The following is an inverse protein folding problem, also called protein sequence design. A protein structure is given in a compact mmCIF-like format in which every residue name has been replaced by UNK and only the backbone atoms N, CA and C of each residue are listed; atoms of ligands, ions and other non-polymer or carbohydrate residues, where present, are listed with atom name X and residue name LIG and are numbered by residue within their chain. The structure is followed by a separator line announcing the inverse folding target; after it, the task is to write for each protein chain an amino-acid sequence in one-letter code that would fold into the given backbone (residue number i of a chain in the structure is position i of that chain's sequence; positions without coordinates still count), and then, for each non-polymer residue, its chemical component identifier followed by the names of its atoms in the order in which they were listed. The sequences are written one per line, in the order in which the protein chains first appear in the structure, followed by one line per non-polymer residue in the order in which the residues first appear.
data_IF_044430463547
#
_entry.id   IF_044430463547
#
_cell.length_a   1.000
_cell.length_b   1.000
_cell.length_c   1.000
_cell.angle_alpha   90.00
_cell.angle_beta   90.00
_cell.angle_gamma   90.00
#
_symmetry.space_group_name_H-M   'P 1'
#
loop_
_entity.id
_entity.type
_entity.pdbx_description
1 polymer ?
#
# COMPACT_ATOMS: atom_id res chain seq x y z
N UNK A 1 12.13 -23.85 -40.61
CA UNK A 1 12.43 -23.42 -39.50
C UNK A 1 11.52 -24.38 -38.62
N UNK A 2 12.41 -25.23 -37.41
CA UNK A 2 11.66 -24.91 -36.18
C UNK A 2 12.21 -24.21 -35.03
N UNK A 3 11.20 -23.34 -34.47
CA UNK A 3 11.56 -22.26 -33.23
C UNK A 3 10.94 -22.93 -32.67
N UNK A 4 11.80 -22.96 -31.02
CA UNK A 4 11.66 -23.56 -30.08
C UNK A 4 11.26 -22.18 -29.14
N UNK A 5 10.67 -21.94 -28.37
CA UNK A 5 10.58 -21.44 -27.56
C UNK A 5 10.39 -21.74 -26.00
N UNK A 6 11.66 -21.52 -25.15
CA UNK A 6 11.90 -21.33 -23.61
C UNK A 6 10.90 -20.48 -23.41
N UNK A 7 10.10 -21.64 -22.24
CA UNK A 7 9.08 -21.24 -21.02
C UNK A 7 9.73 -20.79 -19.82
N UNK A 8 9.07 -19.73 -19.11
CA UNK A 8 9.38 -19.50 -17.76
C UNK A 8 8.74 -20.37 -16.89
N UNK A 9 9.32 -20.34 -15.59
CA UNK A 9 8.99 -21.39 -14.07
C UNK A 9 7.30 -21.06 -14.18
N UNK A 10 6.89 -21.70 -13.84
CA UNK A 10 5.29 -21.52 -13.32
C UNK A 10 5.50 -20.89 -11.48
N UNK A 11 6.78 -20.66 -11.23
CA UNK A 11 6.87 -19.96 -9.80
C UNK A 11 6.50 -18.43 -10.47
N UNK A 12 7.99 -18.09 -11.77
CA UNK A 12 7.78 -17.01 -12.14
C UNK A 12 6.68 -16.31 -12.45
N UNK A 13 6.29 -17.42 -13.20
CA UNK A 13 4.47 -16.37 -13.82
C UNK A 13 3.65 -16.26 -12.73
N UNK A 14 3.36 -17.19 -11.33
CA UNK A 14 2.33 -16.61 -10.55
C UNK A 14 3.36 -15.12 -9.34
N UNK A 15 4.31 -15.20 -9.49
CA UNK A 15 4.78 -13.61 -8.34
C UNK A 15 4.84 -12.66 -9.63
N UNK A 16 5.11 -12.88 -11.05
CA UNK A 16 4.42 -11.80 -12.40
C UNK A 16 2.98 -11.53 -12.20
N UNK A 17 2.11 -12.25 -11.74
CA UNK A 17 0.88 -12.06 -11.84
C UNK A 17 0.44 -11.67 -10.95
N UNK A 18 0.70 -11.92 -9.44
CA UNK A 18 0.68 -10.94 -8.50
C UNK A 18 0.95 -10.25 -8.58
N UNK A 19 2.42 -9.93 -8.53
CA UNK A 19 3.34 -8.50 -8.59
C UNK A 19 2.39 -7.08 -9.43
N UNK A 20 1.86 -7.59 -10.68
CA UNK A 20 0.92 -6.65 -11.14
C UNK A 20 0.02 -6.32 -10.69
N UNK A 21 -0.90 -7.42 -10.00
CA UNK A 21 -2.30 -7.27 -10.18
C UNK A 21 -2.26 -6.57 -8.41
N UNK A 22 -1.17 -6.47 -7.32
CA UNK A 22 -1.27 -5.45 -6.28
C UNK A 22 -1.33 -3.77 -6.84
N UNK A 23 -0.74 -3.71 -7.64
CA UNK A 23 -1.24 -2.23 -7.80
C UNK A 23 -2.25 -1.47 -8.72
N UNK A 24 -3.44 -2.54 -9.21
CA UNK A 24 -4.50 -2.38 -10.06
C UNK A 24 -5.49 -2.66 -8.85
N UNK A 25 -5.43 -3.62 -8.18
CA UNK A 25 -6.08 -3.48 -7.12
C UNK A 25 -6.43 -2.29 -6.11
N UNK A 26 -5.23 -2.33 -5.59
CA UNK A 26 -5.02 -0.51 -4.74
C UNK A 26 -5.70 0.58 -5.56
N UNK A 27 -5.55 0.52 -6.91
CA UNK A 27 -6.28 1.59 -7.62
C UNK A 27 -7.70 1.35 -7.61
N UNK A 28 -8.39 0.20 -7.85
CA UNK A 28 -9.88 -0.37 -7.07
C UNK A 28 -10.42 0.12 -5.62
N UNK A 29 -8.98 -0.31 -5.00
CA UNK A 29 -9.83 0.32 -3.29
C UNK A 29 -9.99 1.43 -3.01
N UNK A 30 -8.94 2.27 -3.76
CA UNK A 30 -8.66 3.52 -3.49
C UNK A 30 -10.19 4.08 -4.01
N UNK A 31 -10.07 3.85 -5.43
CA UNK A 31 -11.64 4.93 -6.08
C UNK A 31 -12.93 4.11 -5.18
N UNK A 32 -12.71 2.81 -4.67
CA UNK A 32 -13.94 2.41 -4.19
C UNK A 32 -14.04 3.13 -2.50
N UNK A 33 -12.96 3.19 -1.52
CA UNK A 33 -12.85 4.40 -0.78
C UNK A 33 -12.80 5.74 -0.63
N UNK A 34 -12.75 6.50 -1.91
CA UNK A 34 -13.32 7.86 -2.52
C UNK A 34 -14.56 8.05 -2.86
N UNK A 35 -15.28 7.08 -2.77
CA UNK A 35 -16.83 7.52 -3.59
C UNK A 35 -17.77 6.52 -2.57
N UNK A 36 -19.28 7.17 -2.77
CA UNK A 36 -20.03 6.33 -2.24
C UNK A 36 -20.90 5.99 -3.40
N UNK A 37 -21.17 5.58 -4.62
CA UNK A 37 -21.69 5.36 -5.76
C UNK A 37 -22.34 3.47 -5.19
N UNK A 38 -21.11 3.07 -4.38
CA UNK A 38 -21.88 1.45 -4.02
C UNK A 38 -22.47 1.43 -2.67
N UNK A 39 -22.74 2.87 -1.94
CA UNK A 39 -23.59 2.80 -0.66
C UNK A 39 -24.89 1.70 -0.63
N UNK A 40 -25.30 1.79 -1.61
CA UNK A 40 -27.06 1.39 -2.02
C UNK A 40 -26.80 -0.63 -2.21
N UNK A 41 -25.31 -0.82 -2.40
CA UNK A 41 -25.14 -2.30 -2.60
C UNK A 41 -24.13 -2.66 -1.93
N UNK A 42 -24.63 -4.06 -1.05
CA UNK A 42 -23.32 -4.99 -0.37
C UNK A 42 -22.51 -5.61 -0.97
N UNK A 43 -21.32 -5.28 -0.79
CA UNK A 43 -19.95 -5.29 -1.39
C UNK A 43 -19.40 -6.34 -0.81
N UNK A 44 -19.62 -7.22 0.37
CA UNK A 44 -18.77 -8.00 1.01
C UNK A 44 -18.60 -9.09 0.25
N UNK A 45 -18.93 -9.46 -0.96
CA UNK A 45 -18.92 -10.58 -1.30
C UNK A 45 -18.00 -10.17 -2.77
N UNK A 46 -18.03 -8.97 -3.48
CA UNK A 46 -17.53 -8.38 -4.32
C UNK A 46 -15.75 -8.70 -4.32
N UNK A 47 -14.97 -8.71 -3.30
CA UNK A 47 -13.54 -8.94 -3.62
C UNK A 47 -13.39 -9.97 -3.74
N UNK A 48 -13.62 -11.30 -4.36
CA UNK A 48 -12.97 -12.32 -4.67
C UNK A 48 -13.43 -11.53 -6.26
N UNK A 49 -14.93 -11.78 -6.72
CA UNK A 49 -15.01 -11.66 -8.07
C UNK A 49 -13.69 -10.10 -7.96
N UNK A 50 -13.93 -9.18 -8.21
CA UNK A 50 -12.97 -8.14 -8.57
C UNK A 50 -11.33 -8.84 -8.50
N UNK A 51 -10.73 -9.24 -7.32
CA UNK A 51 -9.40 -9.78 -7.53
C UNK A 51 -9.57 -10.82 -8.76
N UNK A 52 -10.42 -11.72 -8.75
CA UNK A 52 -10.47 -12.86 -10.28
C UNK A 52 -10.06 -11.43 -11.33
N UNK A 53 -11.26 -10.33 -11.59
CA UNK A 53 -10.98 -9.73 -12.82
C UNK A 53 -9.87 -9.27 -12.92
N UNK A 54 -9.40 -8.57 -11.65
CA UNK A 54 -7.95 -8.04 -12.06
C UNK A 54 -6.90 -8.92 -12.08
N UNK A 55 -6.88 -10.31 -11.59
CA UNK A 55 -5.90 -11.72 -12.10
C UNK A 55 -5.59 -11.61 -13.48
N UNK A 56 -7.41 -11.50 -14.54
CA UNK A 56 -7.65 -11.49 -15.95
C UNK A 56 -6.93 -10.34 -16.71
N UNK A 57 -7.03 -9.46 -16.17
CA UNK A 57 -6.49 -8.34 -16.38
C UNK A 57 -5.67 -8.29 -16.74
N UNK A 58 -4.37 -8.26 -15.53
CA UNK A 58 -3.54 -8.34 -15.20
C UNK A 58 -2.50 -9.42 -16.09
N UNK A 59 -2.95 -10.69 -16.38
CA UNK A 59 -2.65 -11.75 -17.17
C UNK A 59 -2.58 -11.44 -18.32
N UNK A 60 -3.76 -10.79 -19.25
CA UNK A 60 -4.02 -9.98 -20.71
C UNK A 60 -2.74 -8.96 -20.62
N UNK A 61 -2.89 -8.15 -19.69
CA UNK A 61 -1.81 -6.81 -20.21
C UNK A 61 -0.50 -7.78 -20.34
N UNK A 62 -0.01 -8.41 -19.02
CA UNK A 62 1.63 -9.47 -19.25
C UNK A 62 2.03 -10.00 -20.41
N UNK A 63 0.51 -10.41 -21.01
CA UNK A 63 0.45 -11.15 -22.51
C UNK A 63 0.97 -10.02 -23.52
N UNK A 64 0.45 -8.92 -23.62
CA UNK A 64 0.82 -7.66 -24.51
C UNK A 64 2.15 -7.79 -24.02
N UNK A 65 2.57 -7.26 -22.86
CA UNK A 65 3.89 -6.94 -22.51
C UNK A 65 5.34 -7.37 -23.37
N UNK A 66 4.88 -8.41 -23.20
CA UNK A 66 5.69 -9.54 -23.74
C UNK A 66 6.17 -9.59 -24.96
N UNK A 67 4.68 -9.22 -26.04
CA UNK A 67 4.83 -8.83 -27.59
C UNK A 67 5.81 -8.01 -28.24
N UNK A 68 6.64 -8.39 -29.57
CA UNK A 68 6.82 -7.77 -30.18
C UNK A 68 6.64 -6.05 -30.19
N UNK A 69 5.27 -6.12 -30.44
CA UNK A 69 4.20 -4.80 -30.64
C UNK A 69 4.69 -4.07 -29.29
N UNK A 70 4.93 -4.20 -28.23
CA UNK A 70 4.90 -3.79 -27.00
C UNK A 70 6.28 -3.57 -26.80
N UNK A 71 7.48 -4.04 -27.70
CA UNK A 71 8.75 -3.84 -27.54
C UNK A 71 8.94 -2.88 -28.34
N UNK A 72 8.11 -2.57 -29.81
CA UNK A 72 8.36 -1.31 -30.37
C UNK A 72 7.67 -0.32 -29.70
N UNK A 73 6.22 -0.28 -29.35
CA UNK A 73 5.94 0.86 -28.62
C UNK A 73 6.69 1.38 -27.29
N UNK A 74 7.64 0.68 -26.38
CA UNK A 74 8.38 0.71 -25.78
C UNK A 74 10.12 1.05 -25.64
N UNK A 75 10.21 0.83 -27.21
CA UNK A 75 11.43 0.89 -27.46
C UNK A 75 12.27 1.90 -26.66
N UNK A 76 11.91 3.48 -26.57
CA UNK A 76 13.07 4.40 -26.50
C UNK A 76 13.12 4.03 -25.06
N UNK A 77 12.48 3.22 -24.61
CA UNK A 77 12.93 3.25 -22.79
C UNK A 77 13.71 1.48 -22.44
N UNK A 78 13.08 0.60 -23.12
CA UNK A 78 13.70 -0.68 -22.91
C UNK A 78 14.61 -1.62 -24.31
N UNK A 79 15.44 -0.32 -25.29
CA UNK A 79 15.56 -0.71 -26.09
C UNK A 79 15.58 -1.55 -27.24
N UNK A 80 14.11 -1.96 -27.66
CA UNK A 80 13.80 -3.00 -28.11
C UNK A 80 13.85 -4.59 -27.64
N UNK A 81 13.97 -4.70 -26.31
CA UNK A 81 13.67 -5.85 -25.45
C UNK A 81 12.23 -5.48 -24.61
N UNK A 82 11.72 -6.91 -24.69
CA UNK A 82 10.46 -6.33 -24.11
C UNK A 82 10.01 -6.01 -22.78
N UNK A 83 9.08 -5.59 -22.01
CA UNK A 83 8.90 -4.35 -21.39
C UNK A 83 8.73 -5.62 -19.96
N UNK A 84 7.93 -6.38 -20.03
CA UNK A 84 7.96 -7.51 -19.41
C UNK A 84 8.63 -9.03 -19.61
N UNK A 85 8.44 -9.85 -19.18
CA UNK A 85 8.99 -11.34 -19.48
C UNK A 85 8.24 -12.05 -18.58
N UNK A 86 6.97 -13.03 -19.73
CA UNK A 86 5.67 -13.67 -18.68
C UNK A 86 5.71 -15.31 -18.82
N UNK A 87 5.34 -15.35 -19.90
CA UNK A 87 5.10 -16.85 -20.37
C UNK A 87 6.55 -17.33 -21.04
N UNK A 88 7.23 -16.72 -21.78
CA UNK A 88 8.10 -16.97 -23.15
C UNK A 88 9.28 -16.29 -22.35
N UNK A 89 10.42 -17.02 -22.57
CA UNK A 89 11.77 -16.33 -22.00
C UNK A 89 12.43 -16.10 -23.41
N UNK A 90 12.47 -17.23 -23.84
CA UNK A 90 13.68 -16.50 -24.95
C UNK A 90 12.84 -17.92 -26.15
N UNK A 91 13.05 -17.23 -27.72
CA UNK A 91 12.86 -17.54 -29.03
C UNK A 91 14.00 -17.98 -29.48
N UNK A 92 14.39 -19.87 -29.85
CA UNK A 92 15.75 -20.00 -30.66
C UNK A 92 15.27 -20.82 -31.69
N UNK A 93 15.64 -20.39 -32.72
CA UNK A 93 15.96 -20.87 -34.15
C UNK A 93 16.88 -21.96 -34.79
N UNK A 94 16.13 -23.22 -34.76
CA UNK A 94 16.56 -24.74 -35.19
C UNK A 94 17.52 -24.98 -35.87
N UNK A 95 18.05 -23.61 -36.59
CA UNK A 95 18.51 -23.98 -38.15
C UNK A 95 20.29 -23.95 -37.43
N UNK A 96 20.85 -24.04 -38.84
CA UNK A 96 22.35 -24.83 -38.92
C UNK A 96 23.21 -23.72 -37.84
N UNK A 97 22.75 -22.33 -37.89
CA UNK A 97 23.47 -21.11 -36.89
C UNK A 97 22.52 -20.87 -36.03
N UNK A 98 22.01 -21.65 -34.79
CA UNK A 98 20.88 -20.92 -34.00
C UNK A 98 21.12 -19.31 -33.56
N UNK A 99 19.96 -19.06 -33.76
CA UNK A 99 19.85 -17.85 -33.00
C UNK A 99 18.69 -17.25 -32.18
N UNK A 100 19.38 -16.78 -31.28
CA UNK A 100 18.25 -16.45 -29.82
C UNK A 100 17.95 -15.15 -30.00
N UNK A 101 16.14 -15.55 -29.76
CA UNK A 101 15.52 -13.76 -30.28
C UNK A 101 14.80 -13.25 -28.55
N UNK A 102 15.49 -12.21 -28.25
CA UNK A 102 14.21 -11.43 -27.19
C UNK A 102 13.57 -10.09 -27.30
N UNK A 103 12.15 -10.55 -27.42
CA UNK A 103 11.72 -9.21 -28.55
C UNK A 103 12.29 -8.97 -29.49
N UNK A 104 12.43 -7.46 -29.86
CA UNK A 104 13.53 -7.19 -31.53
C UNK A 104 14.90 -7.06 -31.42
N UNK A 105 15.50 -7.88 -30.73
CA UNK A 105 16.71 -8.32 -30.81
C UNK A 105 16.76 -9.61 -30.48
N UNK A 106 18.08 -10.08 -31.45
CA UNK A 106 18.76 -11.26 -31.90
C UNK A 106 20.09 -11.54 -31.77
N UNK A 107 20.22 -12.22 -31.46
CA UNK A 107 21.69 -12.88 -31.81
C UNK A 107 22.27 -14.26 -32.24
N UNK A 108 22.90 -14.40 -33.12
CA UNK A 108 23.57 -15.70 -33.54
C UNK A 108 24.35 -16.47 -32.44
N UNK A 109 24.24 -17.27 -31.75
CA UNK A 109 25.38 -18.25 -31.02
C UNK A 109 26.37 -18.63 -30.86
N UNK A 110 26.89 -18.74 -32.40
CA UNK A 110 28.06 -18.60 -32.83
C UNK A 110 28.83 -17.51 -32.31
N UNK A 111 28.36 -16.34 -32.33
CA UNK A 111 29.22 -15.31 -31.89
C UNK A 111 29.42 -15.04 -30.20
N UNK A 112 28.73 -16.11 -29.50
CA UNK A 112 29.18 -15.89 -27.94
C UNK A 112 30.45 -16.08 -27.88
N UNK A 113 31.11 -15.43 -27.45
CA UNK A 113 32.52 -15.75 -26.44
C UNK A 113 32.48 -16.26 -25.11
N UNK A 114 31.68 -15.57 -24.33
CA UNK A 114 31.46 -16.03 -22.91
C UNK A 114 30.16 -15.61 -22.46
N UNK A 115 29.90 -16.76 -21.33
CA UNK A 115 29.04 -16.36 -20.53
C UNK A 115 29.15 -15.99 -19.18
N UNK A 116 28.36 -14.98 -18.73
CA UNK A 116 28.54 -14.65 -17.01
C UNK A 116 27.66 -14.36 -16.96
N UNK A 117 27.34 -14.80 -14.93
CA UNK A 117 26.23 -14.79 -14.71
C UNK A 117 26.27 -13.85 -13.41
N UNK A 118 25.61 -12.80 -13.06
CA UNK A 118 25.48 -11.58 -12.77
C UNK A 118 25.32 -12.09 -11.14
N UNK A 119 25.23 -11.07 -10.17
CA UNK A 119 24.92 -11.44 -8.83
C UNK A 119 23.43 -11.66 -8.53
N UNK A 120 22.90 -10.88 -9.44
CA UNK A 120 21.01 -10.45 -9.61
C UNK A 120 20.43 -11.51 -10.54
N UNK A 121 21.59 -12.43 -11.08
CA UNK A 121 20.53 -13.86 -11.44
C UNK A 121 20.59 -13.66 -12.89
N UNK A 122 20.86 -12.30 -13.65
CA UNK A 122 21.27 -11.84 -14.84
C UNK A 122 22.54 -12.46 -15.61
N UNK A 123 21.65 -13.43 -16.68
CA UNK A 123 22.78 -14.12 -17.73
C UNK A 123 23.33 -12.86 -19.00
N UNK A 124 24.30 -12.99 -18.75
CA UNK A 124 25.01 -11.67 -19.77
C UNK A 124 25.77 -12.46 -20.74
N UNK A 125 25.60 -12.03 -22.03
CA UNK A 125 26.56 -12.84 -23.20
C UNK A 125 27.40 -11.98 -23.91
N UNK A 126 28.63 -12.12 -23.95
CA UNK A 126 29.56 -11.23 -24.21
C UNK A 126 30.51 -11.69 -25.82
N UNK A 127 30.96 -10.98 -26.42
CA UNK A 127 31.46 -11.02 -27.72
C UNK A 127 32.46 -10.19 -27.95
N UNK A 128 33.80 -11.36 -28.65
CA UNK A 128 34.66 -10.36 -29.11
C UNK A 128 33.90 -10.16 -30.30
N UNK A 129 33.57 -10.67 -31.28
CA UNK A 129 33.42 -10.24 -32.63
C UNK A 129 32.68 -8.23 -32.87
N UNK A 130 32.28 -8.18 -31.76
CA UNK A 130 31.84 -6.17 -31.91
C UNK A 130 32.89 -5.87 -30.72
N UNK A 131 33.92 -6.13 -30.80
CA UNK A 131 34.81 -5.26 -29.71
C UNK A 131 36.31 -4.97 -30.72
N UNK A 132 36.34 -3.53 -30.52
CA UNK A 132 37.96 -3.15 -30.83
C UNK A 132 38.75 -3.54 -29.69
N UNK A 133 40.31 -3.61 -30.87
CA UNK A 133 41.59 -4.10 -29.59
C UNK A 133 41.81 -2.62 -28.50
N UNK A 134 41.70 -3.14 -27.17
CA UNK A 134 42.31 -2.33 -26.24
C UNK A 134 43.80 -2.83 -25.66
N UNK A 135 44.70 -1.67 -25.74
CA UNK A 135 46.14 -2.28 -25.75
C UNK A 135 46.24 -2.00 -24.05
N UNK A 136 46.60 -2.35 -23.29
CA UNK A 136 46.90 -2.87 -22.35
C UNK A 136 47.82 -3.20 -21.97
N UNK A 137 48.97 -2.40 -20.83
CA UNK A 137 50.25 -2.56 -21.01
C UNK A 137 50.91 -2.92 -22.11
N UNK A 138 50.55 -2.37 -22.93
CA UNK A 138 51.49 -2.45 -24.55
C UNK A 138 51.00 -3.98 -25.05
N UNK A 139 50.13 -4.69 -24.41
CA UNK A 139 49.82 -6.08 -25.35
C UNK A 139 48.33 -5.84 -25.34
N UNK A 140 48.06 -5.94 -26.45
CA UNK A 140 46.55 -5.67 -27.27
C UNK A 140 45.85 -6.90 -27.08
N UNK A 141 44.83 -6.67 -26.08
CA UNK A 141 43.83 -7.63 -25.68
C UNK A 141 42.85 -7.81 -26.13
N UNK A 142 42.23 -8.51 -26.92
CA UNK A 142 40.79 -8.53 -27.29
C UNK A 142 39.95 -8.88 -25.87
N UNK A 143 39.33 -7.74 -25.26
CA UNK A 143 38.24 -7.87 -24.46
C UNK A 143 36.67 -8.23 -24.53
N UNK A 144 36.11 -9.25 -24.39
CA UNK A 144 34.56 -9.50 -25.29
C UNK A 144 33.74 -8.45 -24.30
N UNK A 145 33.11 -7.73 -24.98
CA UNK A 145 32.20 -6.67 -24.67
C UNK A 145 30.56 -6.78 -24.34
N UNK A 146 29.96 -6.68 -23.61
CA UNK A 146 28.36 -7.24 -23.44
C UNK A 146 27.54 -6.81 -24.27
N UNK A 147 27.25 -8.09 -25.01
CA UNK A 147 26.30 -7.71 -26.44
C UNK A 147 24.82 -7.75 -26.16
N UNK A 148 24.19 -9.03 -24.67
CA UNK A 148 23.13 -9.31 -24.53
C UNK A 148 23.14 -9.67 -23.08
N UNK A 149 21.81 -9.01 -22.32
CA UNK A 149 21.49 -9.09 -21.08
C UNK A 149 19.92 -9.32 -20.87
N UNK A 150 20.11 -11.00 -20.16
CA UNK A 150 18.63 -11.51 -20.00
C UNK A 150 18.40 -12.09 -18.73
N UNK A 151 17.34 -11.92 -17.94
CA UNK A 151 17.00 -12.77 -16.71
C UNK A 151 17.13 -13.93 -16.47
N UNK A 152 18.49 -14.85 -15.81
CA UNK A 152 18.15 -16.64 -16.24
C UNK A 152 17.38 -16.59 -14.81
N UNK A 153 17.22 -16.42 -14.01
CA UNK A 153 16.22 -16.78 -12.68
C UNK A 153 15.04 -17.68 -13.14
N UNK A 154 14.44 -16.57 -14.20
CA UNK A 154 13.08 -16.79 -14.77
C UNK A 154 12.30 -18.33 -15.24
N UNK A 155 13.84 -19.23 -15.52
CA UNK A 155 13.32 -20.15 -16.24
C UNK A 155 14.16 -21.42 -14.85
N UNK A 156 13.34 -22.69 -15.29
CA UNK A 156 13.65 -23.67 -14.39
C UNK A 156 15.05 -24.29 -14.43
N UNK A 157 15.42 -24.68 -13.16
CA UNK A 157 17.14 -25.29 -13.29
C UNK A 157 17.19 -26.50 -14.26
N UNK A 158 16.26 -26.69 -14.63
CA UNK A 158 16.16 -27.87 -16.13
C UNK A 158 16.59 -27.52 -17.32
N UNK A 159 15.65 -26.47 -17.60
CA UNK A 159 15.59 -25.26 -19.00
C UNK A 159 16.89 -24.24 -18.76
N UNK A 160 17.55 -24.20 -17.87
CA UNK A 160 18.97 -23.39 -17.90
C UNK A 160 19.78 -24.26 -17.74
N UNK A 161 20.01 -25.32 -17.44
CA UNK A 161 20.75 -26.70 -17.89
C UNK A 161 20.84 -26.58 -19.40
N UNK A 162 19.91 -27.22 -20.09
CA UNK A 162 19.60 -27.57 -21.48
C UNK A 162 20.27 -26.62 -22.20
N UNK A 163 19.60 -25.01 -21.73
CA UNK A 163 20.31 -24.10 -22.52
C UNK A 163 21.66 -23.88 -22.37
N UNK A 164 22.28 -23.98 -21.55
CA UNK A 164 24.03 -24.00 -21.48
C UNK A 164 24.73 -24.92 -22.14
N UNK A 165 23.82 -26.38 -22.31
CA UNK A 165 24.62 -27.21 -23.13
C UNK A 165 24.61 -26.92 -24.58
N UNK A 166 23.36 -26.21 -25.12
CA UNK A 166 23.26 -25.80 -26.32
C UNK A 166 23.68 -24.93 -26.93
N UNK A 167 24.24 -24.00 -25.59
CA UNK A 167 24.86 -23.20 -26.36
C UNK A 167 26.94 -24.13 -26.13
N UNK A 168 26.70 -24.23 -25.20
CA UNK A 168 28.17 -25.20 -25.52
C UNK A 168 28.41 -26.27 -26.46
N UNK A 169 27.25 -26.85 -26.92
CA UNK A 169 27.38 -27.33 -28.55
C UNK A 169 27.85 -26.50 -29.88
N UNK A 170 27.08 -25.75 -29.95
CA UNK A 170 27.01 -24.67 -30.80
C UNK A 170 28.31 -24.08 -30.68
N UNK A 171 29.33 -23.77 -29.64
CA UNK A 171 30.55 -23.21 -29.28
C UNK A 171 30.72 -24.06 -28.32
N UNK A 172 31.82 -25.07 -28.28
CA UNK A 172 33.06 -26.10 -27.45
C UNK A 172 33.68 -24.94 -26.68
N UNK A 173 34.38 -24.05 -27.61
CA UNK A 173 35.28 -22.80 -26.70
C UNK A 173 34.60 -21.71 -25.72
N UNK A 174 33.30 -21.48 -25.88
CA UNK A 174 32.37 -20.64 -24.78
C UNK A 174 33.19 -20.45 -23.08
N UNK A 175 33.82 -19.42 -22.95
CA UNK A 175 33.94 -19.05 -21.64
C UNK A 175 32.50 -18.93 -20.31
N UNK A 176 32.74 -20.04 -19.64
CA UNK A 176 32.07 -20.15 -18.60
C UNK A 176 32.21 -19.14 -17.23
N UNK A 177 32.09 -17.89 -16.73
CA UNK A 177 32.20 -16.75 -15.80
C UNK A 177 31.72 -18.55 -14.51
N UNK A 178 32.94 -17.86 -13.38
CA UNK A 178 33.24 -18.91 -12.17
C UNK A 178 31.65 -19.41 -11.35
N UNK A 179 31.00 -18.27 -11.63
CA UNK A 179 29.32 -18.33 -11.24
C UNK A 179 28.46 -19.40 -11.71
N UNK A 180 28.73 -18.91 -13.00
CA UNK A 180 27.84 -19.99 -13.65
C UNK A 180 27.80 -21.55 -13.72
N UNK A 181 29.18 -21.65 -13.97
CA UNK A 181 30.30 -22.68 -13.63
C UNK A 181 29.90 -23.80 -12.37
N UNK A 182 29.39 -22.87 -10.62
CA UNK A 182 29.38 -23.26 -9.50
C UNK A 182 27.92 -23.53 -10.03
N UNK A 183 27.13 -23.00 -10.65
CA UNK A 183 25.72 -23.48 -10.62
C UNK A 183 25.41 -24.12 -11.48
N UNK A 184 26.09 -24.26 -12.57
CA UNK A 184 25.36 -25.72 -13.47
C UNK A 184 25.84 -27.03 -12.78
N UNK A 185 27.36 -26.71 -11.81
CA UNK A 185 27.96 -28.36 -10.87
C UNK A 185 26.55 -28.40 -9.72
N UNK A 186 26.11 -27.48 -9.16
CA UNK A 186 25.35 -27.86 -8.69
C UNK A 186 24.15 -28.94 -8.41
N UNK A 187 24.17 -29.82 -7.93
CA UNK A 187 23.07 -31.27 -7.72
C UNK A 187 21.86 -30.65 -8.07
N UNK A 188 21.47 -30.65 -8.90
CA UNK A 188 19.23 -30.39 -8.81
C UNK A 188 18.79 -31.44 -7.63
N UNK A 189 18.52 -29.83 -6.95
CA UNK A 189 17.65 -30.57 -5.42
C UNK A 189 16.09 -30.71 -5.93
N UNK A 190 15.91 -32.47 -6.29
CA UNK A 190 14.69 -32.50 -6.88
C UNK A 190 13.34 -31.42 -5.41
N UNK A 191 12.67 -31.00 -5.91
CA UNK A 191 11.59 -29.96 -5.03
C UNK A 191 12.00 -28.55 -4.76
N UNK A 192 12.58 -28.16 -5.30
CA UNK A 192 13.08 -26.29 -5.47
C UNK A 192 12.17 -25.84 -6.00
N UNK A 193 11.54 -26.29 -7.27
CA UNK A 193 10.99 -25.85 -8.43
C UNK A 193 9.39 -25.76 -7.29
N UNK A 194 9.10 -26.81 -6.75
CA UNK A 194 7.83 -27.24 -5.77
C UNK A 194 7.91 -26.15 -4.40
N UNK A 195 9.20 -25.62 -4.41
CA UNK A 195 8.92 -24.57 -2.90
C UNK A 195 8.65 -23.45 -3.25
N UNK A 196 9.06 -22.98 -4.56
CA UNK A 196 8.63 -22.06 -5.59
C UNK A 196 7.53 -22.02 -5.99
N UNK A 197 7.08 -22.92 -6.30
CA UNK A 197 5.54 -22.60 -6.67
C UNK A 197 4.80 -22.64 -6.00
N UNK A 198 4.74 -22.86 -4.32
CA UNK A 198 4.22 -22.94 -3.25
C UNK A 198 4.02 -21.90 -2.63
N UNK A 199 5.28 -21.28 -2.79
CA UNK A 199 5.39 -19.35 -2.81
C UNK A 199 4.44 -18.82 -3.23
N UNK A 200 4.51 -18.85 -4.59
CA UNK A 200 3.61 -18.34 -5.48
C UNK A 200 1.97 -18.31 -5.03
N UNK A 201 1.77 -19.61 -4.95
CA UNK A 201 0.35 -20.05 -4.37
C UNK A 201 -0.26 -19.89 -3.31
N UNK A 202 0.96 -19.19 -2.38
CA UNK A 202 0.46 -18.66 -1.23
C UNK A 202 0.72 -17.34 -1.28
N UNK A 203 1.15 -16.60 -2.03
CA UNK A 203 0.68 -15.10 -2.36
C UNK A 203 0.20 -14.97 -2.39
N UNK A 204 -0.82 -15.62 -3.92
CA UNK A 204 -1.80 -15.74 -4.53
C UNK A 204 -2.82 -15.57 -3.68
N UNK A 205 -2.97 -16.61 -2.53
CA UNK A 205 -3.87 -16.67 -1.29
C UNK A 205 -4.13 -15.56 -0.09
N UNK A 206 -3.05 -15.00 -0.44
CA UNK A 206 -2.57 -13.60 0.72
C UNK A 206 -3.53 -12.42 -0.42
N UNK A 207 -3.37 -13.04 -1.72
CA UNK A 207 -4.00 -11.53 -2.62
C UNK A 207 -5.43 -11.71 -2.50
N UNK A 208 -5.78 -13.30 -2.50
CA UNK A 208 -7.58 -12.97 -2.13
C UNK A 208 -7.67 -13.00 -0.98
N UNK A 209 -6.64 -13.58 -0.02
CA UNK A 209 -7.39 -12.70 1.32
C UNK A 209 -7.68 -11.24 1.36
N UNK A 210 -6.20 -10.14 0.63
CA UNK A 210 -6.51 -9.16 0.87
C UNK A 210 -7.46 -8.26 0.58
N UNK A 211 -8.29 -8.81 -0.75
CA UNK A 211 -8.97 -8.45 -1.46
C UNK A 211 -10.60 -8.58 -0.73
N UNK A 212 -10.54 -9.56 -0.21
CA UNK A 212 -11.96 -9.99 0.59
C UNK A 212 -11.97 -9.17 2.20
N UNK A 213 -10.73 -9.04 2.76
CA UNK A 213 -10.57 -8.74 4.19
C UNK A 213 -10.69 -7.09 3.73
N UNK A 214 -10.23 -6.49 2.76
CA UNK A 214 -10.01 -4.86 2.71
C UNK A 214 -11.91 -4.78 2.43
N UNK A 215 -12.79 -5.44 1.31
CA UNK A 215 -14.37 -5.39 0.67
C UNK A 215 -15.16 -5.47 2.28
N UNK A 216 -14.66 -6.30 3.23
CA UNK A 216 -15.62 -6.37 4.43
C UNK A 216 -15.18 -5.28 4.95
N UNK A 217 -14.68 -4.44 4.81
CA UNK A 217 -13.63 -3.27 5.99
C UNK A 217 -14.31 -2.16 5.47
N UNK A 218 -14.25 -1.91 4.11
CA UNK A 218 -14.80 -0.79 3.73
C UNK A 218 -17.01 -1.10 4.00
N UNK A 219 -17.17 -1.86 3.85
CA UNK A 219 -18.36 -2.52 4.02
C UNK A 219 -19.23 -2.20 5.41
N UNK A 220 -17.64 -2.68 6.87
CA UNK A 220 -18.19 -2.84 8.05
C UNK A 220 -17.92 -1.06 8.04
N UNK A 221 -17.16 -0.11 7.62
CA UNK A 221 -17.01 1.38 7.63
C UNK A 221 -18.18 2.05 7.68
N UNK A 222 -18.83 1.23 6.28
CA UNK A 222 -19.77 2.02 5.52
C UNK A 222 -21.41 1.61 6.65
N UNK A 223 -21.46 0.25 6.96
CA UNK A 223 -22.58 0.03 7.63
C UNK A 223 -22.49 0.80 9.13
N UNK A 224 -21.53 1.08 9.45
CA UNK A 224 -21.08 2.34 11.30
C UNK A 224 -21.56 3.74 10.34
N UNK A 225 -20.94 4.00 9.28
CA UNK A 225 -21.12 5.40 8.95
C UNK A 225 -23.23 5.17 8.60
N UNK A 226 -23.81 4.68 8.02
CA UNK A 226 -24.81 4.51 7.68
C UNK A 226 -25.87 4.37 8.84
N UNK A 227 -25.49 3.89 9.91
CA UNK A 227 -26.33 3.68 11.60
C UNK A 227 -26.06 5.15 11.63
N UNK A 228 -24.76 6.08 11.59
CA UNK A 228 -24.46 7.64 11.93
C UNK A 228 -25.53 8.68 11.33
N UNK A 229 -25.53 8.27 10.19
CA UNK A 229 -26.45 9.27 9.50
C UNK A 229 -28.50 8.95 9.59
N UNK A 230 -28.32 7.67 9.35
CA UNK A 230 -30.06 7.54 9.75
C UNK A 230 -30.20 8.08 11.12
N UNK A 231 -29.05 8.23 12.12
CA UNK A 231 -29.59 8.50 13.92
C UNK A 231 -28.89 10.19 13.37
N UNK A 232 -28.68 10.59 12.84
CA UNK A 232 -28.84 12.16 12.96
C UNK A 232 -29.79 12.68 12.01
N UNK A 233 -30.42 12.51 11.08
CA UNK A 233 -31.48 12.32 10.37
C UNK A 233 -32.60 12.69 11.53
N UNK A 234 -32.73 11.65 12.19
CA UNK A 234 -33.86 11.12 13.01
C UNK A 234 -33.96 12.21 14.64
N UNK A 235 -33.74 13.44 13.86
CA UNK A 235 -34.44 14.61 14.97
C UNK A 235 -36.05 14.67 14.81
N UNK A 236 -36.59 13.32 13.64
CA UNK A 236 -37.87 13.11 13.97
C UNK A 236 -38.23 11.49 14.57
N UNK A 237 -38.33 11.74 15.23
CA UNK A 237 -38.72 10.57 16.35
C UNK A 237 -39.43 9.14 15.95
N UNK A 238 -39.65 8.84 14.68
CA UNK A 238 -40.09 7.28 14.04
C UNK A 238 -39.65 6.29 14.48
N UNK A 239 -40.31 5.26 15.43
CA UNK A 239 -39.70 3.78 15.42
C UNK A 239 -38.91 3.32 14.27
N UNK A 240 -39.35 3.57 13.25
CA UNK A 240 -38.81 2.81 11.86
C UNK A 240 -37.08 3.03 11.43
N UNK A 241 -37.21 4.68 11.94
CA UNK A 241 -35.50 4.77 11.78
C UNK A 241 -34.54 4.21 12.77
N UNK A 242 -35.09 4.39 13.95
CA UNK A 242 -34.59 3.87 14.69
C UNK A 242 -33.92 2.60 14.94
N UNK A 243 -35.04 1.59 14.12
CA UNK A 243 -34.74 0.40 14.14
C UNK A 243 -33.86 0.11 12.91
N UNK A 244 -33.69 1.18 11.52
CA UNK A 244 -32.98 1.28 10.78
C UNK A 244 -31.59 1.47 10.98
N UNK A 245 -31.53 2.41 12.20
CA UNK A 245 -30.02 2.38 12.37
C UNK A 245 -29.28 1.49 13.03
N UNK A 246 -30.55 0.71 14.52
CA UNK A 246 -29.96 -0.53 14.73
C UNK A 246 -29.28 -1.63 14.29
N UNK A 247 -30.13 -1.90 12.94
CA UNK A 247 -29.90 -2.82 12.22
C UNK A 247 -28.48 -2.40 11.30
N UNK A 248 -28.65 -1.46 10.99
CA UNK A 248 -27.08 -1.37 10.16
C UNK A 248 -25.86 -1.12 11.63
N UNK A 249 -25.87 -0.65 12.27
CA UNK A 249 -24.65 -0.86 13.98
C UNK A 249 -24.71 -2.39 13.86
N UNK A 250 -25.74 -3.51 13.87
CA UNK A 250 -25.78 -4.98 14.18
C UNK A 250 -24.80 -5.66 13.53
N UNK A 251 -24.76 -4.75 11.92
CA UNK A 251 -24.62 -5.63 10.85
C UNK A 251 -23.28 -5.42 10.55
N UNK A 252 -22.73 -4.03 11.35
CA UNK A 252 -20.93 -3.75 11.50
C UNK A 252 -20.58 -4.62 12.68
N UNK A 253 -20.98 -4.58 13.96
CA UNK A 253 -20.78 -5.40 14.74
C UNK A 253 -20.61 -6.87 14.42
N UNK A 254 -21.31 -7.23 13.72
CA UNK A 254 -21.42 -8.69 13.26
C UNK A 254 -19.86 -9.06 12.42
N UNK A 255 -19.46 -7.66 11.46
CA UNK A 255 -17.97 -8.04 10.88
C UNK A 255 -17.48 -7.83 11.99
N UNK A 256 -17.19 -7.11 12.98
CA UNK A 256 -16.07 -6.56 13.68
C UNK A 256 -15.82 -7.85 14.65
N UNK A 257 -17.01 -8.78 14.96
CA UNK A 257 -16.79 -10.03 16.05
C UNK A 257 -15.91 -11.15 15.05
N UNK A 258 -16.90 -11.11 14.19
CA UNK A 258 -16.60 -12.36 13.09
C UNK A 258 -15.69 -12.77 13.00
N UNK A 259 -15.15 -13.72 13.61
CA UNK A 259 -13.80 -14.63 14.21
C UNK A 259 -12.83 -14.01 12.84
N UNK A 260 -11.28 -13.77 13.16
CA UNK A 260 -10.18 -13.59 12.49
C UNK A 260 -9.50 -15.26 11.72
N UNK A 261 -10.74 -15.87 11.03
CA UNK A 261 -10.54 -17.11 10.48
C UNK A 261 -8.74 -17.12 10.21
N UNK A 262 -9.04 -18.33 8.51
CA UNK A 262 -7.15 -18.34 8.11
C UNK A 262 -6.45 -16.93 7.52
N UNK A 263 -7.66 -15.95 7.71
CA UNK A 263 -7.42 -14.22 7.24
C UNK A 263 -6.31 -13.83 8.27
N UNK A 264 -5.45 -13.92 7.33
CA UNK A 264 -3.85 -13.25 7.64
C UNK A 264 -4.10 -11.45 7.66
N UNK A 265 -4.81 -11.31 6.40
CA UNK A 265 -4.97 -10.04 6.38
C UNK A 265 -5.70 -9.24 7.43
N UNK A 266 -6.90 -9.74 7.57
CA UNK A 266 -8.19 -9.31 8.90
C UNK A 266 -7.60 -9.10 10.03
N UNK A 267 -6.60 -10.08 10.55
CA UNK A 267 -5.76 -9.98 11.64
C UNK A 267 -4.31 -8.93 11.54
N UNK A 268 -4.46 -8.58 10.49
CA UNK A 268 -2.89 -7.48 10.61
C UNK A 268 -4.03 -6.07 10.23
N UNK A 269 -5.04 -5.90 9.82
CA UNK A 269 -5.38 -4.55 9.30
C UNK A 269 -6.67 -4.71 10.35
N UNK A 270 -7.37 -5.69 11.34
CA UNK A 270 -8.65 -5.42 11.92
C UNK A 270 -8.21 -5.03 13.11
N UNK A 271 -7.06 -5.84 13.97
CA UNK A 271 -6.19 -5.98 15.13
C UNK A 271 -5.24 -5.24 15.42
N UNK A 272 -4.57 -4.29 14.65
CA UNK A 272 -3.38 -3.59 14.86
C UNK A 272 -3.59 -2.58 14.15
N UNK A 273 -3.47 -1.50 14.67
CA UNK A 273 -3.03 0.11 14.57
C UNK A 273 -3.85 0.90 14.18
N UNK A 274 -3.93 2.09 13.15
CA UNK A 274 -4.24 3.07 12.51
C UNK A 274 -5.80 2.31 12.05
N UNK A 275 -6.14 1.80 10.84
CA UNK A 275 -7.14 0.79 10.61
C UNK A 275 -8.30 0.41 12.11
N UNK A 276 -7.55 -0.20 13.22
CA UNK A 276 -8.20 -0.49 14.06
C UNK A 276 -9.02 0.38 14.66
N UNK A 277 -8.22 1.37 15.15
CA UNK A 277 -8.74 2.83 15.77
C UNK A 277 -9.78 3.31 15.36
N UNK A 278 -9.18 3.36 13.75
CA UNK A 278 -10.34 3.97 12.51
C UNK A 278 -11.85 3.72 12.42
N UNK A 279 -11.68 2.06 12.82
CA UNK A 279 -12.77 1.09 13.09
C UNK A 279 -13.80 1.47 14.45
N UNK A 280 -12.78 1.69 15.90
CA UNK A 280 -13.40 1.89 16.90
C UNK A 280 -14.16 3.36 17.07
N UNK A 281 -13.38 4.45 16.18
CA UNK A 281 -13.73 5.91 16.35
C UNK A 281 -15.44 5.92 15.01
N UNK A 282 -15.24 5.48 13.85
CA UNK A 282 -16.17 5.09 13.96
C UNK A 282 -17.76 4.51 14.43
N UNK A 283 -17.17 3.37 14.99
CA UNK A 283 -18.39 2.60 16.00
C UNK A 283 -18.75 3.64 16.94
N UNK A 284 -17.67 4.57 17.87
CA UNK A 284 -18.19 5.69 19.05
C UNK A 284 -18.68 6.79 17.70
N UNK A 285 -18.71 6.78 16.80
CA UNK A 285 -19.12 8.38 16.16
C UNK A 285 -20.59 7.55 16.39
N UNK A 286 -21.14 6.23 15.52
CA UNK A 286 -22.10 5.97 15.12
C UNK A 286 -22.88 6.08 16.77
N UNK A 287 -22.63 5.29 17.47
CA UNK A 287 -23.23 4.93 19.05
C UNK A 287 -23.24 6.63 19.50
N UNK A 288 -22.75 7.27 19.50
CA UNK A 288 -22.85 9.11 19.96
C UNK A 288 -24.39 9.24 19.02
N UNK A 289 -24.73 9.12 18.30
CA UNK A 289 -25.23 9.66 17.40
C UNK A 289 -26.84 8.90 18.04
N UNK A 290 -26.94 7.40 17.88
CA UNK A 290 -27.46 6.62 18.86
C UNK A 290 -28.23 6.71 19.78
N UNK A 291 -27.49 8.04 20.65
CA UNK A 291 -27.66 8.09 22.50
C UNK A 291 -27.12 7.60 23.15
N UNK A 292 -26.01 6.51 22.46
CA UNK A 292 -25.35 5.24 23.60
C UNK A 292 -24.20 6.02 23.89
N UNK A 293 -24.30 7.21 24.88
CA UNK A 293 -23.13 7.82 25.09
C UNK A 293 -21.89 7.08 25.58
N UNK A 294 -21.75 6.74 26.57
CA UNK A 294 -21.14 5.97 27.37
C UNK A 294 -20.31 4.59 26.49
N UNK A 295 -21.19 4.06 26.04
CA UNK A 295 -20.50 3.25 24.72
C UNK A 295 -19.96 3.50 23.91
N UNK A 296 -19.76 4.95 22.93
CA UNK A 296 -19.81 5.72 22.44
C UNK A 296 -18.33 6.76 22.73
N UNK A 297 -18.14 6.37 24.17
CA UNK A 297 -16.69 7.02 24.92
C UNK A 297 -15.84 6.25 25.03
N UNK A 298 -16.09 5.24 25.52
CA UNK A 298 -15.42 3.96 25.53
C UNK A 298 -15.26 3.35 24.46
N UNK A 299 -15.91 3.28 23.35
CA UNK A 299 -15.39 2.87 21.72
C UNK A 299 -14.10 3.96 21.61
N UNK A 300 -14.00 5.25 21.59
CA UNK A 300 -13.19 6.08 21.50
C UNK A 300 -11.81 6.14 22.08
N UNK A 301 -12.13 5.64 23.64
CA UNK A 301 -10.93 5.44 24.27
C UNK A 301 -10.55 4.10 24.08
N UNK A 302 -10.96 3.21 23.46
CA UNK A 302 -10.31 1.51 22.95
C UNK A 302 -9.80 2.34 21.55
N UNK A 303 -10.26 3.36 20.15
CA UNK A 303 -9.91 3.84 19.27
C UNK A 303 -8.35 3.89 19.53
N UNK A 304 -8.20 5.27 20.95
CA UNK A 304 -6.87 5.78 21.31
C UNK A 304 -5.85 4.89 21.94
N UNK A 305 -5.88 3.93 22.54
CA UNK A 305 -5.40 2.77 22.34
C UNK A 305 -4.57 2.17 22.00
N UNK A 306 -5.24 1.87 20.34
CA UNK A 306 -4.71 1.83 19.29
C UNK A 306 -3.85 2.54 18.09
N UNK A 307 -4.39 3.88 18.45
CA UNK A 307 -3.87 5.03 17.77
C UNK A 307 -3.54 5.99 19.10
N UNK A 308 -2.48 6.36 19.79
CA UNK A 308 -2.31 7.04 20.79
C UNK A 308 -2.11 8.72 20.47
N UNK A 309 -1.54 8.66 19.19
CA UNK A 309 -0.93 10.17 18.78
C UNK A 309 -1.91 10.66 17.94
N UNK A 310 -3.34 10.74 17.70
CA UNK A 310 -4.59 11.00 17.18
C UNK A 310 -5.11 12.38 17.61
N UNK A 311 -4.67 13.58 17.14
CA UNK A 311 -4.86 14.90 17.91
C UNK A 311 -6.81 14.99 17.44
N UNK A 312 -6.96 14.73 16.45
CA UNK A 312 -8.43 14.68 16.23
C UNK A 312 -9.36 13.44 17.09
N UNK A 313 -8.76 12.20 17.31
CA UNK A 313 -9.72 11.49 18.47
C UNK A 313 -9.67 12.02 19.74
N UNK A 314 -8.52 12.66 20.39
CA UNK A 314 -8.25 13.47 21.46
C UNK A 314 -9.38 14.35 22.11
N UNK A 315 -9.56 15.35 20.89
CA UNK A 315 -10.42 16.42 20.52
C UNK A 315 -11.48 15.74 20.62
N UNK A 316 -11.92 14.86 20.07
CA UNK A 316 -13.44 14.68 19.97
C UNK A 316 -13.95 13.85 21.28
N UNK A 317 -12.83 13.04 21.91
CA UNK A 317 -12.97 12.51 23.52
C UNK A 317 -13.15 13.64 24.32
N UNK A 318 -13.28 14.48 24.25
CA UNK A 318 -12.64 15.48 25.19
C UNK A 318 -14.02 16.75 25.03
N UNK A 319 -14.03 16.95 23.58
CA UNK A 319 -15.86 16.90 23.47
C UNK A 319 -16.75 16.25 23.76
N UNK A 320 -16.78 15.15 23.72
CA UNK A 320 -17.87 14.38 24.31
C UNK A 320 -17.86 14.05 25.90
N UNK A 321 -16.64 14.10 26.49
CA UNK A 321 -16.72 14.43 27.92
C UNK A 321 -17.20 14.98 28.40
N UNK A 322 -16.85 16.51 27.60
CA UNK A 322 -17.68 18.07 28.15
C UNK A 322 -19.02 18.12 27.88
N UNK A 323 -19.52 17.46 26.62
CA UNK A 323 -20.80 17.45 26.96
C UNK A 323 -21.86 16.23 28.00
N UNK A 324 -21.38 15.56 28.14
CA UNK A 324 -21.84 14.77 29.21
C UNK A 324 -21.47 15.47 30.24
N UNK A 325 -20.77 16.25 30.74
CA UNK A 325 -20.79 17.35 31.77
C UNK A 325 -19.53 16.62 32.71
N UNK A 326 -19.03 15.64 32.42
CA UNK A 326 -17.46 15.47 32.74
C UNK A 326 -15.92 16.30 32.16
N UNK A 327 -16.61 17.51 32.58
CA UNK A 327 -15.63 19.05 32.48
C UNK A 327 -14.46 18.82 33.23
N UNK A 328 -13.82 17.80 34.11
CA UNK A 328 -12.34 17.75 34.93
C UNK A 328 -11.70 16.41 34.25
N UNK A 329 -12.59 15.36 33.58
CA UNK A 329 -11.87 14.52 32.80
C UNK A 329 -11.46 15.38 31.21
N UNK A 330 -12.67 15.81 30.75
CA UNK A 330 -12.63 16.60 29.47
C UNK A 330 -11.04 17.39 29.37
N UNK A 331 -10.83 18.95 30.89
CA UNK A 331 -9.73 19.12 30.63
C UNK A 331 -8.66 18.47 30.78
N UNK A 332 -8.28 17.55 31.76
CA UNK A 332 -7.17 16.71 32.09
C UNK A 332 -6.75 16.12 29.98
N UNK A 333 -7.55 15.53 29.51
CA UNK A 333 -7.32 15.13 28.11
C UNK A 333 -6.99 16.23 26.89
N UNK A 334 -7.28 17.53 27.52
CA UNK A 334 -6.85 18.94 26.69
C UNK A 334 -5.70 19.21 27.03
N UNK A 335 -4.87 19.51 28.43
CA UNK A 335 -4.23 19.74 28.96
C UNK A 335 -2.90 18.86 28.29
N UNK A 336 -2.63 17.68 28.86
CA UNK A 336 -2.22 16.68 27.83
C UNK A 336 -1.76 16.90 26.64
N UNK A 337 -2.78 16.94 26.09
CA UNK A 337 -3.01 17.38 24.54
C UNK A 337 -2.46 19.01 23.89
N UNK A 338 -2.77 19.81 24.65
CA UNK A 338 -2.02 21.13 24.14
C UNK A 338 -0.45 20.97 25.17
N UNK A 339 -0.03 20.53 25.40
CA UNK A 339 1.37 19.80 26.20
C UNK A 339 1.90 19.18 24.72
N UNK A 340 1.49 18.13 24.31
CA UNK A 340 1.73 17.44 22.87
C UNK A 340 1.76 18.13 21.73
N UNK A 341 1.13 19.27 21.55
CA UNK A 341 1.17 19.93 20.33
C UNK A 341 1.06 21.40 20.27
N UNK A 342 2.38 21.87 21.29
CA UNK A 342 2.87 22.98 21.35
C UNK A 342 2.49 24.46 20.27
N UNK A 343 2.04 23.92 18.84
CA UNK A 343 1.85 24.40 17.93
C UNK A 343 0.30 24.44 17.17
N UNK A 344 -0.74 24.34 18.04
CA UNK A 344 -1.89 23.94 18.06
C UNK A 344 -2.84 24.50 18.96
N UNK A 345 -3.76 25.33 18.14
CA UNK A 345 -4.68 26.73 19.15
C UNK A 345 -5.86 25.73 19.92
N UNK A 346 -6.15 24.76 18.87
CA UNK A 346 -7.50 23.89 19.17
C UNK A 346 -7.89 23.48 20.48
N UNK A 347 -6.66 22.30 21.01
CA UNK A 347 -6.55 22.33 22.51
C UNK A 347 -7.13 23.05 23.55
N UNK A 348 -6.74 24.57 23.23
CA UNK A 348 -6.68 25.74 23.95
C UNK A 348 -7.86 26.56 24.26
N UNK A 349 -8.25 26.63 22.55
CA UNK A 349 -9.82 27.01 22.69
C UNK A 349 -10.58 26.13 23.01
N UNK A 350 -10.58 24.88 23.30
CA UNK A 350 -10.94 23.77 23.87
C UNK A 350 -11.49 24.12 25.17
N UNK A 351 -10.00 24.04 25.99
CA UNK A 351 -9.79 24.49 27.29
C UNK A 351 -10.69 25.78 28.14
N UNK A 352 -10.48 26.67 26.93
CA UNK A 352 -11.10 27.54 27.29
C UNK A 352 -12.46 28.16 27.52
N UNK A 353 -13.19 27.18 26.33
CA UNK A 353 -14.50 27.04 26.78
C UNK A 353 -15.32 26.45 27.78
N UNK A 354 -14.44 25.37 28.33
CA UNK A 354 -14.72 24.19 28.97
C UNK A 354 -14.68 25.02 30.86
N UNK A 355 -13.66 25.72 30.66
CA UNK A 355 -13.67 26.99 32.05
C UNK A 355 -14.79 27.59 31.96
N UNK A 356 -15.00 28.38 30.44
CA UNK A 356 -16.46 29.89 30.31
C UNK A 356 -17.61 28.31 30.95
N UNK A 357 -17.53 27.35 30.60
CA UNK A 357 -18.82 26.22 30.81
C UNK A 357 -18.84 25.65 32.56
N UNK A 358 -17.42 26.22 33.28
CA UNK A 358 -17.78 25.92 34.07
C UNK A 358 -17.73 27.44 35.49
N UNK A 359 -18.43 28.05 34.99
CA UNK A 359 -18.44 29.36 35.65
C UNK A 359 -17.01 30.26 35.90
N UNK A 360 -15.94 29.54 35.59
CA UNK A 360 -14.53 30.17 36.24
C UNK A 360 -14.10 31.31 35.07
N UNK A 361 -14.54 32.21 34.64
CA UNK A 361 -14.04 33.28 33.43
C UNK A 361 -12.44 34.22 34.14
N UNK A 362 -12.40 34.25 35.13
CA UNK A 362 -11.37 34.08 35.77
C UNK A 362 -10.03 33.27 35.44
N UNK A 363 -10.30 31.93 35.19
CA UNK A 363 -9.22 30.89 34.83
C UNK A 363 -9.24 30.87 33.24
N UNK A 364 -10.36 31.15 32.62
CA UNK A 364 -10.74 31.46 31.38
C UNK A 364 -9.54 32.10 30.77
N UNK A 365 -9.83 33.58 31.33
CA UNK A 365 -8.75 34.74 30.74
C UNK A 365 -7.31 34.44 30.99
N UNK A 366 -7.40 34.00 32.35
CA UNK A 366 -5.66 33.78 33.34
C UNK A 366 -5.28 32.71 31.81
N UNK A 367 -5.88 31.68 31.39
CA UNK A 367 -5.01 30.13 30.79
C UNK A 367 -4.74 30.88 29.45
N UNK A 368 -6.18 31.84 29.15
CA UNK A 368 -6.16 32.30 27.44
C UNK A 368 -4.62 33.55 27.58
N UNK A 369 -3.94 34.24 28.36
CA UNK A 369 -2.99 35.10 28.77
C UNK A 369 -1.88 34.64 28.89
N UNK A 370 -1.70 33.44 29.40
CA UNK A 370 -0.38 32.60 29.85
C UNK A 370 -0.11 31.60 28.28
N UNK A 371 -1.22 31.26 27.82
CA UNK A 371 -1.05 30.63 26.59
C UNK A 371 -0.98 31.70 25.18
N UNK A 372 -1.85 32.88 24.90
CA UNK A 372 -1.08 33.23 24.29
C UNK A 372 0.23 33.90 23.92
N UNK A 373 0.96 34.29 25.45
CA UNK A 373 2.72 34.14 25.39
C UNK A 373 3.25 33.52 25.34
N UNK A 374 2.78 31.83 25.46
CA UNK A 374 3.14 30.91 25.24
C UNK A 374 3.71 30.27 23.68
N UNK A 375 2.06 30.86 23.00
CA UNK A 375 2.39 29.84 21.54
C UNK A 375 2.89 31.05 20.30
N UNK A 376 2.90 32.36 21.43
CA UNK A 376 3.27 33.53 20.38
C UNK A 376 5.13 33.73 20.55
N UNK A 377 5.73 33.16 21.56
CA UNK A 377 7.00 32.76 21.60
C UNK A 377 7.17 31.53 20.91
N UNK A 378 6.70 30.43 20.89
CA UNK A 378 6.61 28.87 20.53
C UNK A 378 6.68 29.06 19.09
N UNK A 379 5.87 29.20 18.44
CA UNK A 379 4.94 28.92 16.98
C UNK A 379 5.64 30.37 16.09
N UNK A 380 5.48 31.61 16.41
CA UNK A 380 5.77 33.28 15.73
C UNK A 380 7.38 33.42 15.98
N UNK A 381 7.72 33.36 17.14
CA UNK A 381 9.04 33.47 17.82
C UNK A 381 9.36 34.99 17.47
N UNK A 382 10.38 35.38 17.73
CA UNK A 382 10.91 36.99 17.24
C UNK A 382 10.48 37.46 15.57
N UNK A 383 10.06 39.12 16.16
CA UNK A 383 10.34 39.71 14.56
C UNK A 383 10.56 39.11 13.64
N UNK A 384 9.86 38.54 12.56
CA UNK A 384 10.06 38.39 11.35
C UNK A 384 11.86 38.64 10.89
N UNK A 385 13.04 38.31 9.89
CA UNK A 385 13.99 38.98 9.91
C UNK A 385 13.76 39.49 7.98
N UNK A 386 14.47 40.43 8.06
CA UNK A 386 14.17 40.60 6.66
C UNK A 386 15.19 39.30 5.11
N UNK A 387 14.68 39.32 4.33
CA UNK A 387 13.10 39.79 3.87
C UNK A 387 11.67 39.61 3.89
N UNK A 388 11.10 40.16 3.63
CA UNK A 388 9.53 40.20 4.45
C UNK A 388 9.11 38.72 3.41
N UNK A 389 8.78 37.75 4.59
CA UNK A 389 8.33 36.55 3.79
C UNK A 389 8.02 35.34 4.77
N UNK A 390 9.10 35.44 5.69
CA UNK A 390 9.16 34.48 7.16
C UNK A 390 7.77 34.40 7.86
N UNK A 391 6.70 34.91 7.54
CA UNK A 391 5.55 34.68 8.50
C UNK A 391 5.58 33.49 9.08
N UNK A 392 5.68 32.89 10.26
CA UNK A 392 5.00 31.44 10.61
C UNK A 392 3.48 31.57 10.65
N UNK A 393 2.84 30.03 10.29
CA UNK A 393 1.32 29.90 10.53
C UNK A 393 1.35 29.25 11.33
N UNK A 394 -0.17 28.80 12.15
CA UNK A 394 -0.59 28.03 12.78
C UNK A 394 -1.54 27.09 11.70
N UNK A 395 -1.34 25.78 11.56
CA UNK A 395 -1.95 24.60 10.85
C UNK A 395 -2.83 24.13 11.66
N UNK A 396 -4.01 24.30 11.67
CA UNK A 396 -5.03 23.62 12.26
C UNK A 396 -6.37 23.29 11.17
N UNK A 397 -6.68 22.04 11.62
CA UNK A 397 -7.78 21.49 10.85
C UNK A 397 -8.81 21.36 11.96
N UNK A 398 -9.81 21.64 11.37
CA UNK A 398 -11.05 22.04 12.35
C UNK A 398 -12.41 21.33 11.48
N UNK A 399 -13.02 20.23 12.44
CA UNK A 399 -14.07 20.24 11.75
C UNK A 399 -15.66 20.41 12.25
N UNK A 400 -16.49 20.04 11.48
CA UNK A 400 -18.06 21.20 11.74
C UNK A 400 -18.14 21.41 13.00
N UNK A 401 -17.86 19.79 13.69
CA UNK A 401 -18.56 19.94 15.38
C UNK A 401 -17.44 20.47 16.40
N UNK A 402 -16.17 21.00 15.93
CA UNK A 402 -15.58 22.01 16.80
C UNK A 402 -15.43 23.04 16.38
N UNK A 403 -16.00 23.49 15.17
CA UNK A 403 -16.98 24.73 14.98
C UNK A 403 -18.12 25.39 15.69
N UNK A 404 -19.14 24.72 15.74
CA UNK A 404 -20.38 24.56 16.48
C UNK A 404 -19.78 24.28 18.26
N UNK A 405 -19.07 23.64 18.60
CA UNK A 405 -18.55 23.44 19.89
C UNK A 405 -17.72 24.62 20.37
N UNK A 406 -16.88 25.49 19.74
CA UNK A 406 -16.18 26.32 20.32
C UNK A 406 -17.10 27.54 19.81
N UNK A 407 -17.95 27.74 18.69
CA UNK A 407 -18.43 29.40 18.49
C UNK A 407 -19.78 29.30 19.42
N UNK A 408 -20.39 28.31 19.36
CA UNK A 408 -21.96 28.06 20.24
C UNK A 408 -21.47 28.51 21.46
N UNK A 409 -20.74 28.35 22.33
CA UNK A 409 -20.41 28.07 23.31
C UNK A 409 -19.68 30.08 23.66
N UNK A 410 -18.64 30.14 22.49
CA UNK A 410 -18.08 31.59 23.06
C UNK A 410 -18.90 32.36 22.76
N UNK A 411 -19.98 32.67 21.79
CA UNK A 411 -20.70 33.44 21.32
C UNK A 411 -22.24 33.32 22.18
N UNK A 412 -22.49 32.73 23.08
CA UNK A 412 -24.14 32.51 24.14
C UNK A 412 -23.45 33.06 25.12
N UNK A 413 -22.70 33.32 25.32
CA UNK A 413 -21.96 34.44 26.29
C UNK A 413 -22.77 35.59 26.55
N UNK A 414 -23.55 36.05 27.61
CA UNK A 414 -24.45 37.24 27.76
C UNK A 414 -23.64 38.18 28.49
#
# INVERSE_FOLDING_TARGET
MATRLIKTSLSHRGYSLVKMSYPLFGLVFIDMFSTSTWFESDIQWLGIPTIVAILVSAHVFLLFLQTDRAARLYYLIHRGKPPAIYLNWLEISDDEAPTIKFGLRGLNLSCVDELHLTMWGNLIFKSRSVCGSLVKNGVEEIEADDVFKVPFGVVSSKEQKEFIELVQRVRPDVVLGKRLQKRMIAKHVKGEDYIQSLGAVFLLFVLFDLSFSLFGYLEMLKQYHLAQVVARGSLSSTTEVKTSADDHFKKAETMLESPPGISLVKRTVLHKGYSTGAVYQSRGEALWYMGRRDEAIKSLQTALEYYPKSLRMHLELARWLAIEGRLREARKVLFDLADEHEDSLLPRLYTIVLFRRGDDEKKAKRYYDIYADKLDLEVFGEEPWWPPGGNRYLNDSWSRDDVHFLLDELLKSK
#
